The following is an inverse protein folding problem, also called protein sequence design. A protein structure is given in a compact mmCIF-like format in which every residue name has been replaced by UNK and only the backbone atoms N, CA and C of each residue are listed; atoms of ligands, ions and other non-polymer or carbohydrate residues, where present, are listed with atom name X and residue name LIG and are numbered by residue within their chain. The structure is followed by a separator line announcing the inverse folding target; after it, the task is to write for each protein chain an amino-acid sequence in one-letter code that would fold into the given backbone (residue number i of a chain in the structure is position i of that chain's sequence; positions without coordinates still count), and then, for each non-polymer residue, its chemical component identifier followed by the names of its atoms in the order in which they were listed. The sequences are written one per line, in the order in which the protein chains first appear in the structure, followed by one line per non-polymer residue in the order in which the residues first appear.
data_IF_350517203042
#
_entry.id   IF_350517203042
#
_cell.length_a   1.000
_cell.length_b   1.000
_cell.length_c   1.000
_cell.angle_alpha   90.00
_cell.angle_beta   90.00
_cell.angle_gamma   90.00
#
_symmetry.space_group_name_H-M   'P 1'
#
loop_
_entity.id
_entity.type
_entity.pdbx_description
1 polymer ?
#
# COMPACT_ATOMS: atom_id res chain seq x y z
N UNK A 1 12.31 13.69 20.21
CA UNK A 1 11.35 12.82 21.48
C UNK A 1 10.16 12.39 21.46
N UNK A 2 9.17 13.51 20.63
CA UNK A 2 7.96 13.31 20.18
C UNK A 2 7.87 11.93 19.52
N UNK A 3 8.90 11.79 18.40
CA UNK A 3 8.99 11.12 17.06
C UNK A 3 9.09 9.64 17.64
N UNK A 4 9.83 9.44 18.63
CA UNK A 4 10.00 8.19 19.53
C UNK A 4 9.35 7.74 20.34
N UNK A 5 8.38 8.86 21.10
CA UNK A 5 6.78 8.31 21.78
C UNK A 5 5.93 7.81 20.73
N UNK A 6 6.13 8.57 19.29
CA UNK A 6 5.23 8.01 18.67
C UNK A 6 5.23 6.89 18.23
N UNK A 7 6.86 6.24 18.10
CA UNK A 7 7.20 4.98 16.70
C UNK A 7 6.92 4.20 18.28
N UNK A 8 7.39 4.33 19.62
CA UNK A 8 7.26 3.11 20.68
C UNK A 8 5.84 2.69 21.25
N UNK A 9 4.98 3.36 20.98
CA UNK A 9 3.16 3.42 21.18
C UNK A 9 3.57 2.07 20.91
N UNK A 10 2.41 1.15 21.19
CA UNK A 10 1.99 -0.07 20.93
C UNK A 10 0.48 0.05 19.65
N UNK A 11 0.46 0.80 18.99
CA UNK A 11 -0.94 1.41 18.35
C UNK A 11 0.13 2.16 17.54
N UNK A 12 -0.68 2.14 16.20
CA UNK A 12 0.21 3.04 14.94
C UNK A 12 -1.25 3.44 14.21
N UNK A 13 -1.98 4.10 14.63
CA UNK A 13 -3.89 4.38 13.72
C UNK A 13 -2.95 5.93 13.58
N UNK A 14 -2.97 6.47 13.58
CA UNK A 14 -3.02 8.23 13.51
C UNK A 14 -1.68 9.37 13.97
N UNK A 15 -1.17 10.26 13.86
CA UNK A 15 -0.53 11.16 13.92
C UNK A 15 -0.73 12.55 13.38
N UNK A 16 -0.33 13.59 14.11
CA UNK A 16 -0.50 15.53 13.67
C UNK A 16 0.89 15.85 13.94
N UNK A 17 1.06 16.46 13.19
CA UNK A 17 2.62 17.56 13.27
C UNK A 17 1.79 18.72 12.75
N UNK A 18 2.21 19.80 13.34
CA UNK A 18 1.63 21.25 13.39
C UNK A 18 3.04 21.88 13.27
N UNK A 19 3.47 22.85 12.04
CA UNK A 19 4.70 23.24 11.74
C UNK A 19 4.17 23.88 10.50
N UNK A 20 5.25 24.80 10.17
CA UNK A 20 5.60 25.97 9.15
C UNK A 20 6.81 25.45 8.45
N UNK A 21 7.83 24.52 8.54
CA UNK A 21 8.70 24.16 7.94
C UNK A 21 8.79 23.01 7.43
N UNK A 22 8.41 23.00 5.97
CA UNK A 22 8.76 21.58 5.03
C UNK A 22 9.62 21.07 5.16
N UNK A 23 10.54 20.76 5.84
CA UNK A 23 12.04 19.63 5.98
C UNK A 23 11.56 19.08 7.20
N UNK A 24 10.89 19.64 8.48
CA UNK A 24 10.28 19.38 10.05
C UNK A 24 9.54 18.23 9.45
N UNK A 25 8.22 18.80 8.76
CA UNK A 25 7.07 18.18 8.08
C UNK A 25 7.43 16.83 7.83
N UNK A 26 8.52 16.67 6.16
CA UNK A 26 8.61 15.53 5.89
C UNK A 26 9.63 14.47 6.32
N UNK A 27 10.42 15.16 7.24
CA UNK A 27 11.10 14.10 7.78
C UNK A 27 10.52 13.15 9.28
N UNK A 28 9.01 14.23 9.79
CA UNK A 28 8.36 13.39 10.97
C UNK A 28 7.73 12.74 9.85
N UNK A 29 7.20 13.09 8.77
CA UNK A 29 6.34 11.94 7.82
C UNK A 29 6.85 10.72 7.83
N UNK A 30 8.11 10.88 7.13
CA UNK A 30 8.89 9.52 6.61
C UNK A 30 9.08 8.79 8.11
N UNK A 31 9.70 9.45 9.04
CA UNK A 31 10.55 8.43 10.02
C UNK A 31 9.22 8.47 10.96
N UNK A 32 8.37 8.69 11.36
CA UNK A 32 6.81 8.44 12.23
C UNK A 32 6.66 6.80 11.47
N UNK A 33 6.66 5.48 12.27
CA UNK A 33 5.94 4.33 12.07
C UNK A 33 4.35 4.25 12.67
N UNK A 34 3.20 4.94 11.56
CA UNK A 34 2.55 4.93 11.70
C UNK A 34 1.31 4.74 10.71
N UNK A 35 0.13 4.79 10.62
CA UNK A 35 -0.89 4.06 9.36
C UNK A 35 -1.05 6.00 8.92
N UNK A 36 -1.27 6.79 9.53
CA UNK A 36 -1.93 7.99 8.95
C UNK A 36 -1.20 8.94 9.52
N UNK A 37 -0.60 10.01 8.34
CA UNK A 37 0.02 11.22 9.18
C UNK A 37 -0.46 12.50 8.70
N UNK A 38 -1.23 13.17 9.77
CA UNK A 38 -1.60 14.37 9.35
C UNK A 38 -0.11 15.57 9.49
N UNK A 39 -0.26 16.57 8.28
CA UNK A 39 0.52 17.73 8.56
C UNK A 39 -0.02 19.06 8.70
N UNK A 40 -0.53 19.72 9.16
CA UNK A 40 -1.35 20.84 9.69
C UNK A 40 -2.88 20.11 10.10
N UNK A 41 -2.92 19.11 10.25
CA UNK A 41 -4.98 18.54 9.99
C UNK A 41 -4.43 17.60 11.51
N UNK A 42 -5.84 17.54 12.41
CA UNK A 42 -5.31 17.42 13.67
C UNK A 42 -5.99 15.85 13.46
N UNK A 43 -6.80 15.56 12.70
CA UNK A 43 -7.43 14.42 12.24
C UNK A 43 -6.85 13.56 11.04
N UNK A 44 -5.72 12.93 10.35
CA UNK A 44 -5.51 12.43 9.46
C UNK A 44 -6.29 11.62 8.37
N UNK A 45 -7.66 11.91 8.55
CA UNK A 45 -8.12 10.64 7.62
C UNK A 45 -8.56 11.06 6.18
N UNK A 46 -8.70 10.60 5.22
CA UNK A 46 -8.83 10.97 3.82
C UNK A 46 -10.05 10.90 3.63
N UNK A 47 -10.23 11.25 2.35
CA UNK A 47 -11.75 11.16 1.88
C UNK A 47 -11.71 9.26 1.43
N UNK A 48 -13.33 9.19 1.35
CA UNK A 48 -13.40 7.35 0.93
C UNK A 48 -12.67 6.78 0.05
N UNK A 49 -12.45 7.50 -0.99
CA UNK A 49 -11.78 6.85 -2.23
C UNK A 49 -10.09 6.55 -1.76
N UNK A 50 -10.08 7.28 -1.00
CA UNK A 50 -8.41 7.08 -0.87
C UNK A 50 -8.74 5.95 0.49
N UNK A 51 -7.19 4.50 0.36
CA UNK A 51 -7.27 4.12 1.65
C UNK A 51 -6.66 4.55 2.90
N UNK A 52 -7.31 3.95 3.88
CA UNK A 52 -6.74 4.01 5.06
C UNK A 52 -6.58 3.57 6.49
N UNK A 53 -5.52 3.86 7.17
CA UNK A 53 -5.71 2.54 8.31
C UNK A 53 -4.49 3.00 9.57
N UNK A 54 -3.85 1.86 10.20
CA UNK A 54 -3.30 1.83 11.40
C UNK A 54 -2.24 1.04 10.87
N UNK A 55 -1.31 0.73 11.44
CA UNK A 55 -0.14 0.09 11.79
C UNK A 55 0.14 -0.56 12.76
N UNK A 56 0.81 -1.64 12.97
CA UNK A 56 0.96 -2.22 14.43
C UNK A 56 -0.18 -2.84 15.27
N UNK A 57 -0.87 -2.73 16.44
CA UNK A 57 -1.71 -3.37 16.55
C UNK A 57 -3.56 -2.22 16.48
N UNK A 58 -3.12 -1.41 15.84
CA UNK A 58 -4.03 -0.80 15.04
C UNK A 58 -4.87 -0.96 13.73
N UNK A 59 -3.77 -2.24 13.40
CA UNK A 59 -5.13 -2.78 11.82
C UNK A 59 -4.31 -4.35 12.12
N UNK A 60 -5.51 -5.42 11.91
CA UNK A 60 -5.27 -6.81 11.30
C UNK A 60 -4.67 -6.56 9.96
N UNK A 61 -3.44 -7.67 9.90
CA UNK A 61 -3.12 -7.29 7.97
C UNK A 61 -2.79 -6.41 7.46
N UNK A 62 -2.38 -6.43 6.07
CA UNK A 62 -1.29 -5.10 5.31
C UNK A 62 -2.25 -4.36 4.54
N UNK A 63 -3.91 -4.69 4.15
CA UNK A 63 -4.70 -4.58 3.67
C UNK A 63 -5.94 -3.75 4.24
N UNK A 64 -6.01 -2.30 3.44
CA UNK A 64 -7.21 -1.43 4.21
C UNK A 64 -7.96 -1.66 3.60
N UNK A 65 -9.15 -0.85 4.40
CA UNK A 65 -10.65 -0.23 3.50
C UNK A 65 -10.56 0.60 2.55
N UNK A 66 -11.39 0.82 1.98
CA UNK A 66 -12.07 1.61 1.02
C UNK A 66 -10.67 1.68 -0.30
N UNK A 67 -11.02 2.29 -1.47
CA UNK A 67 -9.97 2.28 -2.24
C UNK A 67 -9.96 1.41 -2.86
N UNK A 68 -8.66 1.23 -4.07
CA UNK A 68 -8.06 -0.16 -4.56
C UNK A 68 -7.68 -1.27 -3.77
N UNK A 69 -7.52 -0.42 -2.17
CA UNK A 69 -7.14 -1.49 -0.88
C UNK A 69 -8.48 -2.64 -0.41
N UNK A 70 -9.25 -1.86 -0.78
CA UNK A 70 -10.57 -2.25 -0.30
C UNK A 70 -11.06 -3.65 -1.17
N UNK A 71 -10.85 -3.63 -2.52
CA UNK A 71 -10.93 -4.77 -3.52
C UNK A 71 -9.63 -5.75 -3.41
N UNK A 72 -8.75 -5.03 -3.09
CA UNK A 72 -7.37 -6.16 -2.58
C UNK A 72 -7.91 -7.08 -1.23
N UNK A 73 -8.57 -6.71 -0.71
CA UNK A 73 -8.56 -7.35 0.90
C UNK A 73 -9.89 -8.55 0.54
N UNK A 74 -10.93 -8.18 -0.33
CA UNK A 74 -12.53 -9.06 -0.54
C UNK A 74 -11.78 -10.48 -1.94
N UNK A 75 -10.75 -10.11 -2.08
CA UNK A 75 -10.44 -11.27 -3.40
C UNK A 75 -8.70 -11.23 -3.44
N UNK A 76 -8.60 -12.63 -4.79
CA UNK A 76 -7.40 -13.08 -4.85
C UNK A 76 -7.14 -13.16 -5.78
N UNK A 77 -5.45 -12.86 -6.31
CA UNK A 77 -5.19 -12.27 -7.56
C UNK A 77 -5.50 -14.02 -8.26
N UNK A 78 -5.85 -14.54 -9.41
CA UNK A 78 -5.34 -15.31 -10.00
C UNK A 78 -4.90 -15.34 -11.39
N UNK A 79 -3.80 -16.34 -11.82
CA UNK A 79 -3.19 -16.56 -13.05
C UNK A 79 -3.55 -17.28 -13.76
N UNK A 80 -4.36 -17.12 -15.21
CA UNK A 80 -4.74 -18.19 -15.96
C UNK A 80 -4.23 -18.05 -17.60
N UNK A 81 -3.16 -18.86 -17.19
CA UNK A 81 -2.91 -19.01 -19.08
C UNK A 81 -3.21 -19.99 -19.73
N UNK A 82 -3.87 -19.68 -20.97
CA UNK A 82 -4.09 -20.70 -21.96
C UNK A 82 -3.84 -20.57 -23.10
N UNK A 83 -4.06 -21.89 -23.47
CA UNK A 83 -3.31 -22.00 -25.26
C UNK A 83 -4.35 -22.99 -25.94
N UNK A 84 -4.91 -22.47 -26.87
CA UNK A 84 -5.70 -23.36 -27.97
C UNK A 84 -5.29 -23.65 -29.20
N UNK A 85 -4.79 -24.76 -29.06
CA UNK A 85 -4.20 -25.07 -30.38
C UNK A 85 -4.64 -25.50 -31.56
N UNK A 86 -4.75 -24.85 -32.58
CA UNK A 86 -5.52 -25.57 -33.84
C UNK A 86 -5.40 -27.41 -34.16
N UNK A 87 -4.90 -27.98 -33.66
CA UNK A 87 -4.73 -29.33 -33.62
C UNK A 87 -3.86 -30.53 -33.28
N UNK A 88 -4.99 -31.92 -33.01
CA UNK A 88 -4.40 -32.78 -31.61
C UNK A 88 -3.16 -32.96 -31.86
N UNK A 89 -2.85 -32.53 -33.28
CA UNK A 89 -1.75 -34.08 -33.65
C UNK A 89 0.29 -33.11 -33.92
N UNK A 90 -0.01 -31.74 -33.55
CA UNK A 90 1.29 -31.09 -33.61
C UNK A 90 1.26 -30.75 -32.23
N UNK A 91 2.69 -31.23 -32.13
CA UNK A 91 3.23 -30.81 -30.31
C UNK A 91 3.52 -29.45 -30.45
N UNK A 92 3.39 -28.91 -28.72
CA UNK A 92 3.31 -27.75 -28.58
C UNK A 92 4.95 -27.44 -29.00
N UNK A 93 4.75 -26.25 -29.88
CA UNK A 93 6.36 -25.31 -30.11
C UNK A 93 5.94 -24.03 -28.94
N UNK A 94 6.93 -24.12 -28.18
CA UNK A 94 7.18 -22.81 -27.31
C UNK A 94 7.99 -21.90 -28.02
N UNK A 95 7.77 -21.12 -28.81
CA UNK A 95 8.46 -20.08 -29.11
C UNK A 95 8.70 -18.62 -27.97
N UNK A 96 9.11 -18.40 -27.18
CA UNK A 96 9.89 -17.05 -26.49
C UNK A 96 10.52 -16.27 -27.37
N UNK A 97 9.99 -15.66 -27.76
CA UNK A 97 10.73 -14.38 -28.49
C UNK A 97 11.85 -13.18 -27.32
N UNK A 98 12.73 -13.79 -26.93
CA UNK A 98 13.59 -13.21 -25.98
C UNK A 98 13.30 -11.41 -27.09
N UNK A 99 12.88 -10.85 -26.25
CA UNK A 99 12.79 -9.44 -26.69
C UNK A 99 13.51 -8.82 -27.33
N UNK A 100 14.41 -8.59 -28.58
CA UNK A 100 15.20 -8.03 -29.09
C UNK A 100 15.10 -7.19 -29.31
N UNK A 101 16.35 -6.00 -28.47
CA UNK A 101 17.15 -5.02 -29.34
C UNK A 101 16.20 -4.11 -30.33
N UNK A 102 15.72 -2.76 -29.33
CA UNK A 102 15.91 -1.52 -30.21
C UNK A 102 17.06 -0.02 -29.16
#
# INVERSE_FOLDING_TARGET
EALALVNDHEHGNGTAIFTRDGDTARDFGHRARIGMVGVNVPIPVPLAFHSFGGWKRSLFGDHYMHGPEGVRFYTRMKTLTSRWPSGIKEGAVFNFKAGGEH
#
